data_IF_430386911352
#
_entry.id   IF_430386911352
#
_cell.length_a   1.000
_cell.length_b   1.000
_cell.length_c   1.000
_cell.angle_alpha   90.00
_cell.angle_beta   90.00
_cell.angle_gamma   90.00
#
_symmetry.space_group_name_H-M   'P 1'
#
loop_
_entity.id
_entity.type
_entity.pdbx_description
1 polymer ?
#
# COMPACT_ATOMS: atom_id res chain seq x y z
N UNK A 1 -0.01 -18.25 -5.19
CA UNK A 1 0.58 -17.84 -6.73
C UNK A 1 1.82 -18.30 -6.74
N UNK A 2 2.50 -19.13 -7.58
CA UNK A 2 3.62 -19.19 -7.66
C UNK A 2 4.30 -18.55 -9.17
N UNK A 3 3.78 -17.60 -9.81
CA UNK A 3 3.99 -16.81 -11.14
C UNK A 3 4.51 -15.12 -10.60
N UNK A 4 5.58 -14.88 -10.93
CA UNK A 4 5.78 -13.63 -10.86
C UNK A 4 4.67 -12.79 -11.56
N UNK A 5 4.26 -12.23 -10.42
CA UNK A 5 3.10 -10.80 -10.81
C UNK A 5 3.29 -9.66 -10.35
N UNK A 6 2.94 -8.55 -11.38
CA UNK A 6 2.91 -7.07 -10.96
C UNK A 6 1.53 -6.79 -10.68
N UNK A 7 1.43 -5.81 -9.18
CA UNK A 7 0.43 -5.03 -9.09
C UNK A 7 0.11 -3.79 -9.73
N UNK A 8 -0.89 -3.31 -9.85
CA UNK A 8 -1.28 -1.99 -10.07
C UNK A 8 -1.88 -1.77 -9.59
N UNK A 9 -2.21 -0.95 -8.82
CA UNK A 9 -3.37 -0.41 -7.43
C UNK A 9 -3.70 0.85 -7.45
N UNK A 10 -4.67 1.41 -7.06
CA UNK A 10 -4.84 2.74 -6.90
C UNK A 10 -4.36 3.15 -5.32
N UNK A 11 -4.08 4.56 -4.80
CA UNK A 11 -3.84 4.40 -3.77
C UNK A 11 -4.79 4.85 -2.73
N UNK A 12 -5.92 4.43 -2.97
CA UNK A 12 -7.42 4.93 -1.93
C UNK A 12 -7.59 4.10 -1.41
N UNK A 13 -7.29 2.96 -1.70
CA UNK A 13 -7.45 1.74 -0.42
C UNK A 13 -8.92 1.92 -0.24
N UNK A 14 -10.14 1.81 -1.34
CA UNK A 14 -11.75 2.17 -0.73
C UNK A 14 -12.30 0.73 -0.74
N UNK A 15 -12.38 -0.06 -0.58
CA UNK A 15 -12.87 -1.77 -1.68
C UNK A 15 -13.60 -2.44 -0.22
N UNK A 16 -14.03 -3.00 -0.48
CA UNK A 16 -15.20 -4.03 0.32
C UNK A 16 -14.38 -5.36 0.71
N UNK A 17 -13.31 -5.80 -0.41
CA UNK A 17 -12.53 -6.88 -0.46
C UNK A 17 -11.50 -6.71 0.76
N UNK A 18 -10.79 -4.96 1.34
CA UNK A 18 -9.88 -4.85 1.88
C UNK A 18 -10.33 -5.36 3.09
N UNK A 19 -9.89 -6.62 4.01
CA UNK A 19 -10.78 -6.85 5.31
C UNK A 19 -9.55 -6.98 6.78
N UNK A 20 -8.65 -7.56 6.32
CA UNK A 20 -7.12 -7.35 7.08
C UNK A 20 -6.30 -6.68 7.32
N UNK A 21 -5.90 -6.51 8.81
CA UNK A 21 -4.77 -5.46 8.36
C UNK A 21 -3.18 -6.21 7.88
N UNK A 22 -3.39 -7.54 7.93
CA UNK A 22 -2.48 -7.85 6.74
C UNK A 22 -2.59 -7.99 5.10
N UNK A 23 -3.84 -7.59 4.99
CA UNK A 23 -4.09 -7.41 3.13
C UNK A 23 -3.91 -5.78 3.13
N UNK A 24 -4.07 -4.81 4.08
CA UNK A 24 -3.72 -3.51 4.14
C UNK A 24 -2.43 -3.47 4.08
N UNK A 25 -1.24 -3.83 4.81
CA UNK A 25 -0.29 -3.82 5.49
C UNK A 25 0.61 -4.35 4.22
N UNK A 26 0.21 -5.34 3.53
CA UNK A 26 0.74 -5.85 2.43
C UNK A 26 1.29 -4.81 1.44
N UNK A 27 -0.04 -4.25 1.17
CA UNK A 27 0.48 -2.68 0.09
C UNK A 27 0.72 -1.51 0.69
N UNK A 28 0.99 -1.44 1.49
CA UNK A 28 1.49 0.14 2.26
C UNK A 28 2.20 -0.24 3.07
N UNK A 29 2.70 -0.98 3.40
CA UNK A 29 4.72 -1.19 3.94
C UNK A 29 5.54 -1.30 3.29
N UNK A 30 7.17 -1.90 3.74
CA UNK A 30 7.91 -1.85 2.83
C UNK A 30 8.04 -3.52 2.18
N UNK A 31 6.60 -4.70 2.38
CA UNK A 31 6.01 -5.60 1.99
C UNK A 31 5.96 -5.72 0.68
N UNK A 32 5.58 -4.84 0.26
CA UNK A 32 5.31 -4.23 -0.90
C UNK A 32 6.63 -3.71 -2.02
N UNK A 33 7.06 -4.77 -2.38
CA UNK A 33 8.37 -3.71 -3.46
C UNK A 33 8.30 -3.33 -4.36
N UNK A 34 8.55 -2.02 -4.75
CA UNK A 34 8.56 -0.93 -5.93
C UNK A 34 9.16 -1.69 -6.96
N UNK A 35 8.72 -1.23 -8.13
CA UNK A 35 8.82 -1.51 -9.31
C UNK A 35 10.68 -0.86 -9.37
N UNK A 36 11.04 0.16 -8.59
CA UNK A 36 12.18 1.38 -9.18
C UNK A 36 13.00 0.13 -8.03
N UNK A 37 12.77 -0.28 -7.03
CA UNK A 37 13.60 -0.91 -5.80
C UNK A 37 14.03 -2.45 -6.39
N UNK A 38 12.89 -3.21 -7.46
CA UNK A 38 13.04 -4.23 -8.25
C UNK A 38 14.95 -4.21 -8.81
N UNK A 39 14.38 -2.81 -10.18
CA UNK A 39 15.28 -2.56 -11.05
C UNK A 39 16.70 -2.24 -10.47
N UNK A 40 16.62 -1.55 -9.31
CA UNK A 40 17.89 -1.14 -8.98
C UNK A 40 18.64 -2.28 -8.50
N UNK A 41 17.92 -3.33 -7.65
CA UNK A 41 18.29 -4.58 -7.24
C UNK A 41 19.21 -5.16 -8.30
N UNK A 42 18.10 -5.52 -9.34
CA UNK A 42 18.54 -6.18 -10.83
C UNK A 42 19.91 -5.58 -11.71
N UNK A 43 19.47 -4.32 -11.39
CA UNK A 43 21.23 -3.50 -12.20
C UNK A 43 22.57 -3.58 -11.03
N UNK A 44 22.29 -3.69 -9.85
CA UNK A 44 23.72 -4.15 -9.22
C UNK A 44 23.91 -5.35 -8.81
N UNK A 45 22.67 -6.40 -9.08
CA UNK A 45 23.42 -7.97 -8.60
C UNK A 45 23.21 -8.83 -9.61
N UNK A 46 22.64 -8.09 -11.17
CA UNK A 46 22.55 -9.07 -11.56
C UNK A 46 21.15 -9.96 -11.39
N UNK A 47 20.48 -10.22 -10.37
CA UNK A 47 19.46 -11.10 -10.19
C UNK A 47 18.84 -10.22 -8.99
N UNK A 48 17.52 -10.93 -8.14
CA UNK A 48 16.32 -10.45 -7.50
C UNK A 48 16.58 -11.71 -6.98
N UNK A 49 17.44 -12.05 -5.34
CA UNK A 49 17.53 -13.01 -4.92
C UNK A 49 17.27 -12.12 -3.28
N UNK A 50 16.10 -12.64 -2.26
CA UNK A 50 16.17 -11.75 -1.11
C UNK A 50 16.97 -12.95 0.25
N UNK A 51 17.72 -12.43 0.74
CA UNK A 51 18.52 -13.15 2.28
C UNK A 51 17.44 -13.58 3.01
N UNK A 52 17.31 -14.87 3.73
CA UNK A 52 16.44 -14.71 5.45
C UNK A 52 16.31 -14.11 5.94
N UNK A 53 17.36 -12.80 6.10
CA UNK A 53 16.63 -11.97 6.92
C UNK A 53 16.10 -10.77 6.29
N UNK A 54 16.18 -10.37 4.63
CA UNK A 54 15.31 -9.55 4.20
C UNK A 54 13.94 -10.52 4.27
N UNK A 55 13.64 -11.61 4.23
CA UNK A 55 12.29 -12.03 3.85
C UNK A 55 11.43 -12.19 4.91
N UNK A 56 12.42 -11.96 6.39
CA UNK A 56 11.53 -12.08 7.44
C UNK A 56 11.12 -10.70 7.92
N UNK A 57 12.13 -10.09 7.90
CA UNK A 57 11.76 -8.13 7.68
C UNK A 57 10.83 -8.10 7.01
N UNK A 58 10.56 -8.23 5.38
CA UNK A 58 9.67 -8.50 4.52
C UNK A 58 8.45 -8.63 5.52
N UNK A 59 8.23 -9.97 5.85
CA UNK A 59 7.19 -10.69 6.66
C UNK A 59 6.47 -9.66 7.91
N UNK A 60 7.58 -9.40 8.51
CA UNK A 60 7.41 -8.84 9.60
C UNK A 60 6.08 -7.56 9.69
N UNK A 61 6.69 -6.72 8.24
CA UNK A 61 5.85 -5.52 8.00
C UNK A 61 4.30 -5.45 7.69
N UNK A 62 3.80 -6.91 7.71
CA UNK A 62 2.54 -7.06 7.65
C UNK A 62 1.74 -6.87 9.32
N UNK A 63 2.50 -7.01 9.84
CA UNK A 63 2.05 -7.03 11.35
C UNK A 63 2.58 -5.62 11.79
N UNK A 64 2.70 -4.87 11.09
CA UNK A 64 3.20 -3.42 11.94
C UNK A 64 1.61 -2.72 12.54
N UNK A 65 1.77 -1.66 12.92
CA UNK A 65 0.56 -0.90 13.36
C UNK A 65 -0.16 -0.64 12.22
N UNK A 66 -1.37 -0.19 12.20
CA UNK A 66 -2.02 -0.11 11.08
C UNK A 66 -1.63 1.55 11.00
N UNK A 67 -1.44 2.19 9.85
CA UNK A 67 -0.99 4.08 9.73
C UNK A 67 -1.80 3.90 8.49
N UNK A 68 -2.29 5.43 7.90
CA UNK A 68 -3.16 5.66 6.73
C UNK A 68 -2.09 6.40 5.76
N UNK A 69 -1.91 5.19 4.68
CA UNK A 69 -1.16 5.53 3.34
C UNK A 69 -1.15 7.00 2.49
N UNK A 70 -1.88 8.05 3.20
CA UNK A 70 -2.21 9.54 3.00
C UNK A 70 -1.53 10.37 3.71
N UNK A 71 -1.79 10.03 4.96
CA UNK A 71 -0.92 11.40 6.44
C UNK A 71 -0.97 10.39 7.30
N UNK A 72 -0.20 9.09 7.08
CA UNK A 72 0.67 8.63 8.16
C UNK A 72 -0.31 8.42 10.22
N UNK A 73 -1.85 9.03 9.50
CA UNK A 73 -2.31 8.71 10.89
C UNK A 73 -2.58 7.08 11.59
N UNK A 74 -2.40 7.07 12.90
CA UNK A 74 -2.47 5.62 13.34
C UNK A 74 -4.10 5.45 13.71
N UNK A 75 -4.10 4.26 13.85
CA UNK A 75 -5.62 3.06 13.75
C UNK A 75 -5.19 2.23 14.63
N UNK A 76 -6.50 1.99 15.53
CA UNK A 76 -6.62 0.86 16.14
C UNK A 76 -7.32 -0.26 15.39
N UNK A 77 -7.98 -0.07 14.53
CA UNK A 77 -8.77 -1.26 13.74
C UNK A 77 -8.79 -0.96 12.39
N UNK A 78 -9.26 -1.65 11.74
CA UNK A 78 -9.80 -1.82 10.00
C UNK A 78 -10.59 -1.14 10.24
N UNK A 79 -12.06 -1.27 10.52
CA UNK A 79 -13.12 -0.35 10.60
C UNK A 79 -13.15 1.03 10.06
N UNK A 80 -11.68 1.64 11.46
CA UNK A 80 -11.69 2.81 11.40
C UNK A 80 -10.39 3.48 10.26
N UNK A 81 -9.64 2.62 9.95
CA UNK A 81 -8.96 2.99 8.97
C UNK A 81 -9.99 3.19 7.72
N UNK A 82 -11.08 2.23 7.92
CA UNK A 82 -11.79 1.93 6.12
C UNK A 82 -12.69 3.40 6.46
N UNK A 83 -13.14 3.86 7.55
CA UNK A 83 -13.82 5.03 7.58
C UNK A 83 -12.58 6.44 6.92
N UNK A 84 -11.47 6.51 8.03
CA UNK A 84 -11.03 7.38 6.95
C UNK A 84 -10.42 7.37 5.84
N UNK A 85 -9.57 6.27 5.16
CA UNK A 85 -9.67 6.03 3.70
C UNK A 85 -10.96 6.56 3.25
N UNK A 86 -12.54 6.28 3.47
CA UNK A 86 -13.30 6.74 2.90
C UNK A 86 -13.24 8.40 2.47
N UNK A 87 -13.33 9.11 3.74
CA UNK A 87 -13.41 10.23 4.11
C UNK A 87 -11.84 10.91 2.92
N UNK A 88 -10.68 10.66 2.98
CA UNK A 88 -9.88 10.83 1.79
C UNK A 88 -10.20 10.96 0.00
N UNK A 89 -10.74 9.74 -0.07
CA UNK A 89 -11.84 9.61 -1.23
C UNK A 89 -12.80 10.89 -1.53
N UNK A 90 -13.97 10.52 -0.58
CA UNK A 90 -14.52 11.93 -0.74
C UNK A 90 -14.02 13.05 -0.69
N UNK A 91 -13.06 13.46 -0.18
CA UNK A 91 -12.45 14.95 -0.27
C UNK A 91 -11.80 14.90 -1.81
N UNK A 92 -10.83 14.09 -2.35
CA UNK A 92 -10.37 13.62 -3.38
C UNK A 92 -11.41 14.60 -4.52
N UNK A 93 -12.67 13.46 -4.73
CA UNK A 93 -14.05 13.96 -5.35
C UNK A 93 -14.04 15.39 -5.46
N UNK A 94 -14.43 15.34 -4.33
CA UNK A 94 -15.16 16.96 -4.06
C UNK A 94 -13.91 17.76 -4.84
N UNK A 95 -12.93 17.74 -4.68
CA UNK A 95 -11.72 18.76 -5.17
C UNK A 95 -11.67 18.57 -6.94
N UNK A 96 -11.77 17.44 -6.89
CA UNK A 96 -11.29 17.31 -8.16
C UNK A 96 -13.19 17.58 -9.32
N UNK A 97 -14.41 17.77 -9.05
CA UNK A 97 -15.60 18.17 -8.98
C UNK A 97 -15.41 19.83 -9.50
N UNK A 98 -14.87 20.63 -7.81
CA UNK A 98 -14.69 21.40 -8.12
C UNK A 98 -13.55 22.70 -9.32
N UNK A 99 -12.73 21.75 -9.77
CA UNK A 99 -11.71 21.88 -10.61
C UNK A 99 -12.53 21.92 -11.90
N UNK A 100 -13.42 20.86 -11.89
CA UNK A 100 -14.34 21.05 -13.61
C UNK A 100 -15.09 21.41 -13.59
N UNK A 101 -16.02 22.54 -12.48
CA UNK A 101 -16.86 22.88 -12.64
C UNK A 101 -16.21 24.28 -13.23
N UNK A 102 -14.91 24.69 -13.01
CA UNK A 102 -14.05 26.13 -13.07
C UNK A 102 -13.34 26.04 -14.83
N UNK A 103 -13.49 25.07 -15.38
CA UNK A 103 -12.96 25.10 -16.49
C UNK A 103 -13.92 25.20 -17.60
#
# INVERSE_FOLDING_TARGET
>A
MLQLHLHVISTDFCSDTLRSKTHYNAFTTRFLITPEEVLQVLDERGSFYLTPQEIYDYRECKHLPLRCNQCNMAHTSMLMLKFHLQMHLQERIATAQRRALKE
#
